data_IF_364686355481
#
_entry.id   IF_364686355481
#
_cell.length_a   1.000
_cell.length_b   1.000
_cell.length_c   1.000
_cell.angle_alpha   90.00
_cell.angle_beta   90.00
_cell.angle_gamma   90.00
#
_symmetry.space_group_name_H-M   'P 1'
#
loop_
_entity.id
_entity.type
_entity.pdbx_description
1 polymer ?
#
# COMPACT_ATOMS: atom_id res chain seq x y z
N UNK A 1 10.70 37.66 -15.92
CA UNK A 1 12.14 37.34 -15.39
C UNK A 1 12.31 38.06 -13.94
N UNK A 2 12.11 39.34 -13.86
CA UNK A 2 12.33 40.22 -12.51
C UNK A 2 11.11 39.92 -11.42
N UNK A 3 9.96 39.72 -11.80
CA UNK A 3 8.70 39.58 -10.65
C UNK A 3 8.63 38.08 -9.62
N UNK A 4 9.40 37.03 -10.60
CA UNK A 4 9.50 35.85 -9.93
C UNK A 4 10.61 36.32 -8.28
N UNK A 5 11.53 36.83 -9.10
CA UNK A 5 12.88 37.11 -7.76
C UNK A 5 11.82 38.13 -6.61
N UNK A 6 11.65 38.88 -7.45
CA UNK A 6 10.82 40.06 -6.45
C UNK A 6 10.11 39.23 -5.42
N UNK A 7 9.19 38.15 -5.90
CA UNK A 7 8.06 37.51 -4.89
C UNK A 7 9.00 36.72 -4.08
N UNK A 8 9.87 35.89 -4.37
CA UNK A 8 10.84 35.26 -3.40
C UNK A 8 11.37 35.96 -2.53
N UNK A 9 12.02 37.31 -2.80
CA UNK A 9 12.57 37.64 -1.70
C UNK A 9 11.62 37.75 -0.39
N UNK A 10 10.17 38.43 -0.86
CA UNK A 10 9.11 39.06 -0.16
C UNK A 10 9.14 37.58 1.11
N UNK A 11 8.62 36.05 0.19
CA UNK A 11 8.43 35.17 0.68
C UNK A 11 9.33 34.99 1.81
N UNK A 12 10.50 34.91 1.49
CA UNK A 12 11.31 34.66 2.41
C UNK A 12 11.44 35.77 3.60
N UNK A 13 10.87 36.67 3.50
CA UNK A 13 11.18 38.05 4.17
C UNK A 13 9.88 37.92 5.27
N UNK A 14 8.75 37.20 4.50
CA UNK A 14 7.01 37.19 5.52
C UNK A 14 7.54 35.95 6.80
N UNK A 15 8.65 34.41 6.09
CA UNK A 15 8.71 33.82 7.02
C UNK A 15 9.41 34.32 7.78
N UNK A 16 11.01 34.98 8.03
CA UNK A 16 11.30 35.49 8.28
C UNK A 16 11.16 36.49 9.64
N UNK A 17 10.05 37.25 8.82
CA UNK A 17 9.19 37.99 10.17
C UNK A 17 8.37 37.76 11.08
N UNK A 18 7.80 36.94 10.52
CA UNK A 18 6.91 35.69 11.21
C UNK A 18 8.27 35.06 12.71
N UNK A 19 9.07 34.33 11.92
CA UNK A 19 10.11 33.62 13.35
C UNK A 19 10.45 34.71 14.14
N UNK A 20 10.75 36.13 13.47
CA UNK A 20 11.14 37.44 14.29
C UNK A 20 10.33 37.81 15.18
N UNK A 21 8.88 38.14 14.59
CA UNK A 21 8.06 38.19 15.93
C UNK A 21 7.34 37.50 17.26
N UNK A 22 7.54 35.91 16.40
CA UNK A 22 7.76 34.95 17.96
C UNK A 22 8.97 34.95 18.39
N UNK A 23 10.00 35.05 17.85
CA UNK A 23 11.08 35.11 18.45
C UNK A 23 11.16 36.91 19.47
N UNK A 24 10.38 37.76 19.13
CA UNK A 24 10.28 38.79 19.77
C UNK A 24 9.09 38.80 21.12
N UNK A 25 8.15 38.07 20.54
CA UNK A 25 7.46 37.67 21.50
C UNK A 25 7.78 36.68 22.61
N UNK A 26 8.54 36.16 22.24
CA UNK A 26 9.08 34.79 23.20
C UNK A 26 9.81 35.59 24.33
N UNK A 27 11.14 36.70 23.78
CA UNK A 27 12.38 37.36 23.91
C UNK A 27 10.95 37.91 25.40
N UNK A 28 10.19 38.86 24.85
CA UNK A 28 9.31 40.26 25.69
C UNK A 28 9.10 38.95 26.71
N UNK A 29 8.36 37.91 26.47
CA UNK A 29 7.67 37.29 27.37
C UNK A 29 8.80 36.75 28.46
N UNK A 30 9.80 35.94 28.27
CA UNK A 30 11.16 35.54 29.14
C UNK A 30 11.86 36.47 29.63
N UNK A 31 11.88 37.75 29.25
CA UNK A 31 12.58 38.81 30.41
C UNK A 31 11.69 39.54 30.92
N UNK A 32 10.16 39.18 30.73
CA UNK A 32 8.97 39.62 32.11
C UNK A 32 9.08 38.81 33.09
N UNK A 33 9.51 37.56 32.55
CA UNK A 33 9.28 36.17 34.32
C UNK A 33 10.67 36.02 34.28
N UNK A 34 11.85 36.24 33.83
CA UNK A 34 13.15 35.46 33.94
C UNK A 34 13.36 34.01 34.15
N UNK A 35 12.26 33.39 32.77
CA UNK A 35 12.02 31.78 33.03
C UNK A 35 12.12 31.54 31.77
N UNK A 36 13.69 30.79 31.09
CA UNK A 36 13.74 30.43 29.84
C UNK A 36 12.62 29.10 29.27
N UNK A 37 12.34 28.39 30.09
CA UNK A 37 11.61 27.36 29.92
C UNK A 37 10.56 27.83 29.58
N UNK A 38 9.59 28.85 29.99
CA UNK A 38 8.50 29.34 29.55
C UNK A 38 8.58 30.11 28.36
N UNK A 39 9.66 30.70 27.92
CA UNK A 39 9.92 31.06 26.31
C UNK A 39 9.95 30.07 25.47
N UNK A 40 10.52 29.07 26.20
CA UNK A 40 11.09 27.60 24.63
C UNK A 40 9.85 27.03 24.68
N UNK A 41 8.74 26.93 25.81
CA UNK A 41 7.69 26.48 25.26
C UNK A 41 6.45 27.00 24.97
N UNK A 42 6.78 28.24 24.43
CA UNK A 42 5.72 29.13 23.35
C UNK A 42 6.39 28.99 22.12
N UNK A 43 7.68 29.23 22.23
CA UNK A 43 8.09 29.17 20.70
C UNK A 43 7.78 27.41 20.30
N UNK A 44 7.83 26.97 20.80
CA UNK A 44 7.78 25.33 20.75
C UNK A 44 5.83 25.41 20.16
N UNK A 45 5.01 26.08 21.30
CA UNK A 45 3.45 25.55 21.05
C UNK A 45 3.15 26.33 19.92
N UNK A 46 3.52 27.51 19.64
CA UNK A 46 3.63 27.85 18.46
C UNK A 46 4.24 27.39 17.08
N UNK A 47 4.94 26.96 17.02
CA UNK A 47 5.72 26.32 16.12
C UNK A 47 4.48 24.85 15.92
N UNK A 48 4.45 23.90 16.85
CA UNK A 48 3.63 22.77 16.46
C UNK A 48 1.92 23.36 16.43
N UNK A 49 1.93 24.40 16.46
CA UNK A 49 0.74 24.86 15.79
C UNK A 49 0.38 26.06 14.57
N UNK A 50 1.34 26.27 13.86
CA UNK A 50 2.16 26.43 12.53
C UNK A 50 1.12 26.09 11.83
N UNK A 51 0.25 26.35 10.53
CA UNK A 51 -0.02 25.42 9.60
C UNK A 51 0.92 25.21 8.48
N UNK A 52 1.95 25.96 8.94
CA UNK A 52 3.20 25.67 8.17
C UNK A 52 4.17 24.00 8.50
N UNK A 53 4.07 24.06 9.61
CA UNK A 53 4.57 22.64 10.18
C UNK A 53 3.30 21.80 10.08
N UNK A 54 2.35 21.69 10.31
CA UNK A 54 1.01 20.59 10.08
C UNK A 54 0.42 20.33 9.16
N UNK A 55 0.94 21.16 7.65
CA UNK A 55 0.63 21.25 6.83
C UNK A 55 1.80 21.41 5.53
N UNK A 56 1.53 20.81 4.64
CA UNK A 56 2.59 20.99 3.26
C UNK A 56 1.83 21.73 2.43
N UNK A 57 2.16 23.10 2.45
CA UNK A 57 1.74 24.71 2.05
C UNK A 57 1.92 24.90 1.03
N UNK A 58 0.81 24.95 -0.14
CA UNK A 58 1.54 25.32 -1.40
C UNK A 58 0.73 26.75 -2.05
N UNK A 59 1.05 27.58 -2.25
CA UNK A 59 0.76 28.78 -2.21
C UNK A 59 0.90 29.80 -3.86
N UNK A 60 1.62 28.99 -4.99
CA UNK A 60 1.52 29.30 -6.03
C UNK A 60 -0.07 29.71 -6.35
N UNK A 61 -0.19 30.44 -7.53
CA UNK A 61 -1.73 30.65 -7.20
C UNK A 61 -2.12 31.10 -8.89
N UNK A 62 -0.67 31.29 -9.71
CA UNK A 62 -0.91 31.84 -11.07
C UNK A 62 -1.49 30.56 -12.39
N UNK A 63 -2.67 30.41 -12.95
CA UNK A 63 -3.14 29.12 -13.59
C UNK A 63 -2.43 29.33 -14.91
N UNK A 64 -2.36 27.98 -15.26
CA UNK A 64 -2.32 27.49 -16.59
C UNK A 64 -3.08 26.15 -17.02
N UNK A 65 -3.67 26.59 -18.08
CA UNK A 65 -4.40 25.55 -18.58
C UNK A 65 -5.98 25.04 -17.87
N UNK A 66 -6.12 26.04 -16.53
CA UNK A 66 -6.91 25.18 -15.46
C UNK A 66 -6.47 24.67 -14.36
N UNK A 67 -4.67 24.54 -14.19
CA UNK A 67 -4.26 23.92 -12.82
C UNK A 67 -3.25 25.39 -12.61
N UNK A 68 -2.67 24.74 -11.45
CA UNK A 68 -1.62 25.87 -10.92
C UNK A 68 -0.53 25.09 -10.85
N UNK A 69 0.39 25.56 -11.64
CA UNK A 69 1.65 24.89 -11.80
C UNK A 69 2.58 25.28 -10.49
N UNK A 70 2.97 24.28 -9.71
CA UNK A 70 3.93 24.49 -8.58
C UNK A 70 5.23 25.27 -9.15
N UNK A 71 5.45 25.81 -7.70
CA UNK A 71 7.03 26.21 -7.77
C UNK A 71 8.45 25.37 -7.36
N UNK A 72 9.08 25.67 -7.71
CA UNK A 72 10.29 24.44 -7.49
C UNK A 72 10.52 24.37 -6.15
N UNK A 73 10.23 24.97 -4.86
CA UNK A 73 10.52 24.74 -3.34
C UNK A 73 9.04 24.09 -3.21
N UNK A 74 8.16 23.98 -3.91
CA UNK A 74 6.90 23.55 -3.70
C UNK A 74 7.06 21.74 -4.08
N UNK A 75 7.38 21.64 -5.40
CA UNK A 75 8.07 20.74 -5.57
C UNK A 75 9.04 19.96 -4.79
N UNK A 76 10.38 20.66 -4.93
CA UNK A 76 10.93 19.91 -3.56
C UNK A 76 10.23 19.08 -2.67
N UNK A 77 9.24 20.41 -2.02
CA UNK A 77 8.62 19.20 -0.84
C UNK A 77 7.95 17.94 -1.25
N UNK A 78 6.65 18.54 -2.27
CA UNK A 78 6.22 17.34 -2.50
C UNK A 78 6.70 15.97 -3.01
N UNK A 79 8.31 15.80 -3.42
CA UNK A 79 9.05 14.74 -3.96
C UNK A 79 9.58 14.42 -2.76
N UNK A 80 10.29 14.76 -1.71
CA UNK A 80 10.54 14.99 -0.87
C UNK A 80 9.80 13.95 0.50
N UNK A 81 8.61 14.53 0.44
CA UNK A 81 7.58 13.72 1.66
C UNK A 81 6.95 12.94 0.90
N UNK A 82 6.82 12.54 -0.58
CA UNK A 82 6.49 11.36 -1.32
C UNK A 82 7.69 10.29 -1.28
N UNK A 83 8.62 10.42 -1.36
CA UNK A 83 9.80 9.67 -1.69
C UNK A 83 10.35 8.93 -0.28
N UNK A 84 10.66 9.87 0.63
CA UNK A 84 11.18 10.00 2.20
C UNK A 84 10.60 10.24 3.02
N UNK A 85 9.35 10.33 3.16
CA UNK A 85 8.38 10.98 4.42
C UNK A 85 9.02 12.17 5.14
N UNK A 86 9.83 12.69 4.77
CA UNK A 86 11.12 14.03 4.91
C UNK A 86 11.43 15.03 4.88
N UNK A 87 12.01 16.31 5.15
CA UNK A 87 12.26 17.19 4.47
C UNK A 87 13.48 17.01 3.13
N UNK A 88 13.28 17.94 2.38
CA UNK A 88 14.35 17.71 1.32
C UNK A 88 16.35 18.17 1.85
N UNK A 89 16.70 17.47 1.38
CA UNK A 89 17.74 17.31 1.28
C UNK A 89 18.59 18.98 0.85
N UNK A 90 20.08 19.09 1.04
CA UNK A 90 20.70 20.05 0.64
C UNK A 90 20.83 20.16 -0.86
N UNK A 91 20.92 18.73 -1.79
CA UNK A 91 21.12 19.01 -3.03
C UNK A 91 19.27 19.22 -4.03
N UNK A 92 18.43 18.86 -3.31
CA UNK A 92 17.39 19.16 -3.80
C UNK A 92 16.62 20.45 -3.25
N UNK A 93 17.08 20.77 -2.21
CA UNK A 93 16.85 22.51 -2.06
C UNK A 93 17.48 23.18 -2.95
N UNK A 94 19.02 23.37 -3.37
CA UNK A 94 20.08 23.72 -4.41
C UNK A 94 19.08 23.33 -5.53
N UNK A 95 18.49 22.37 -6.20
CA UNK A 95 18.01 22.54 -7.09
C UNK A 95 17.09 23.47 -7.38
N UNK A 96 16.04 23.11 -6.50
CA UNK A 96 14.85 24.00 -6.11
C UNK A 96 15.77 25.48 -6.42
N UNK A 97 16.58 26.01 -5.96
CA UNK A 97 16.84 27.35 -5.01
C UNK A 97 17.73 27.63 -6.74
N UNK A 98 17.75 26.96 -7.60
CA UNK A 98 18.67 27.50 -8.72
C UNK A 98 17.57 27.16 -9.96
N UNK A 99 15.94 27.05 -9.80
CA UNK A 99 14.99 27.09 -10.68
C UNK A 99 14.79 25.84 -11.81
N UNK A 100 15.73 24.41 -11.19
CA UNK A 100 15.98 23.44 -12.32
C UNK A 100 14.21 22.38 -11.94
N UNK A 101 13.87 22.50 -11.47
CA UNK A 101 12.83 21.73 -11.22
C UNK A 101 11.07 22.11 -12.12
N UNK A 102 11.15 23.32 -12.39
CA UNK A 102 10.23 23.95 -12.74
C UNK A 102 10.99 23.98 -14.18
N UNK A 103 11.80 24.26 -14.61
CA UNK A 103 12.33 24.39 -15.93
C UNK A 103 12.30 23.08 -17.07
N UNK A 104 12.84 21.84 -16.06
CA UNK A 104 12.89 20.52 -16.81
C UNK A 104 12.29 19.44 -16.17
N UNK A 105 10.92 18.98 -16.58
CA UNK A 105 10.52 17.43 -16.02
C UNK A 105 11.64 16.31 -15.89
N UNK A 106 12.82 16.55 -16.74
CA UNK A 106 13.59 15.38 -16.86
C UNK A 106 14.67 16.07 -15.14
N UNK A 107 14.72 16.92 -15.04
CA UNK A 107 15.40 17.43 -13.62
C UNK A 107 14.65 16.55 -12.39
N UNK A 108 13.30 16.56 -12.25
CA UNK A 108 12.07 15.86 -11.44
C UNK A 108 12.80 14.63 -11.35
N UNK A 109 12.96 13.91 -12.40
CA UNK A 109 13.28 12.39 -12.53
C UNK A 109 14.52 12.15 -12.44
N UNK A 110 15.53 13.00 -12.63
CA UNK A 110 16.67 12.77 -11.88
C UNK A 110 16.75 12.91 -10.54
N UNK A 111 16.28 13.72 -9.81
CA UNK A 111 16.30 13.83 -8.48
C UNK A 111 15.20 12.74 -7.69
N UNK A 112 13.97 12.43 -8.70
CA UNK A 112 13.82 10.99 -8.10
C UNK A 112 14.57 9.94 -7.94
N UNK A 113 14.94 9.26 -8.89
CA UNK A 113 15.77 8.68 -9.35
C UNK A 113 16.42 7.95 -8.29
N UNK A 114 17.80 9.25 -8.02
CA UNK A 114 18.59 9.83 -6.76
C UNK A 114 18.28 9.25 -5.44
N UNK A 115 16.71 10.28 -5.30
CA UNK A 115 16.29 9.84 -3.70
C UNK A 115 15.80 8.65 -3.75
N UNK A 116 15.49 7.73 -4.61
CA UNK A 116 14.88 6.31 -4.44
C UNK A 116 16.60 5.50 -4.62
N UNK A 117 17.52 5.56 -4.96
CA UNK A 117 18.80 5.21 -4.43
C UNK A 117 19.28 5.45 -2.88
N UNK A 118 18.51 6.30 -2.04
CA UNK A 118 18.95 6.35 -1.03
C UNK A 118 18.03 5.42 0.08
N UNK A 119 18.38 5.00 1.15
CA UNK A 119 17.90 3.69 1.91
C UNK A 119 16.60 4.80 2.73
N UNK A 120 16.59 5.63 3.04
CA UNK A 120 15.02 6.39 3.36
C UNK A 120 13.99 6.09 2.38
N UNK A 121 14.43 5.93 1.18
CA UNK A 121 13.05 5.38 -0.18
C UNK A 121 12.65 3.79 0.70
N UNK A 122 13.21 3.27 0.92
CA UNK A 122 13.45 1.85 1.53
C UNK A 122 11.91 1.81 2.15
N UNK A 123 12.25 2.23 3.36
CA UNK A 123 11.31 2.74 4.49
C UNK A 123 9.42 3.07 3.91
N UNK A 124 9.68 3.97 3.15
CA UNK A 124 8.56 4.61 2.37
C UNK A 124 7.67 3.83 2.12
N UNK A 125 8.55 2.71 0.89
CA UNK A 125 7.90 1.66 -0.13
C UNK A 125 7.65 0.26 0.69
N UNK A 126 8.15 -0.05 1.82
CA UNK A 126 7.80 -1.09 2.83
C UNK A 126 6.74 -0.39 3.40
N UNK A 127 6.11 0.86 3.65
CA UNK A 127 5.13 1.27 4.44
C UNK A 127 4.02 1.06 3.61
N UNK A 128 4.63 1.34 2.26
CA UNK A 128 3.45 1.98 1.60
C UNK A 128 2.98 0.26 1.06
N UNK A 129 3.52 -1.19 0.95
CA UNK A 129 2.86 -2.12 0.74
C UNK A 129 2.26 -2.74 2.17
N UNK A 130 2.99 -2.55 3.25
CA UNK A 130 2.23 -2.60 4.76
C UNK A 130 1.05 -2.29 4.94
N UNK A 131 0.49 -0.70 4.55
CA UNK A 131 -0.63 -0.60 4.43
C UNK A 131 -1.68 -1.30 3.40
N UNK A 132 -1.10 -1.16 1.93
CA UNK A 132 -1.72 -2.07 0.92
C UNK A 132 -2.24 -2.82 0.88
N UNK A 133 -1.37 -4.12 1.93
CA UNK A 133 -1.64 -5.49 2.03
C UNK A 133 -2.29 -6.13 3.31
N UNK A 134 -2.56 -4.77 4.06
CA UNK A 134 -3.16 -4.46 5.74
C UNK A 134 -2.27 -5.44 6.49
N UNK A 135 -0.31 -5.34 6.72
CA UNK A 135 0.19 -6.16 6.90
C UNK A 135 0.14 -5.78 9.07
N UNK A 136 -0.49 -4.97 9.11
CA UNK A 136 -1.11 -4.33 10.54
C UNK A 136 -1.78 -5.48 11.24
N UNK A 137 -3.03 -5.98 10.58
CA UNK A 137 -3.62 -7.16 11.05
C UNK A 137 -3.08 -8.57 11.26
N UNK A 138 -1.68 -8.17 10.93
CA UNK A 138 -0.56 -10.13 11.21
C UNK A 138 -0.45 -10.32 12.41
N UNK A 139 -0.70 -8.86 13.35
CA UNK A 139 -0.39 -8.65 14.76
C UNK A 139 -1.75 -9.66 15.57
N UNK A 140 -2.77 -9.45 14.99
CA UNK A 140 -3.74 -10.39 15.35
C UNK A 140 -4.06 -12.19 14.74
N UNK A 141 -3.00 -12.52 14.28
CA UNK A 141 -2.57 -13.97 13.92
C UNK A 141 -2.64 -14.70 15.13
N UNK A 142 -3.73 -15.32 15.56
CA UNK A 142 -3.09 -16.06 17.26
C UNK A 142 -4.38 -17.39 16.80
N UNK A 143 -3.39 -18.46 15.91
CA UNK A 143 -4.10 -19.84 16.26
C UNK A 143 -4.18 -20.51 17.28
N UNK A 144 -5.31 -21.68 17.18
CA UNK A 144 -5.82 -22.23 18.28
C UNK A 144 -4.76 -23.17 18.48
N UNK A 145 -4.33 -23.21 19.47
CA UNK A 145 -3.09 -24.74 19.63
C UNK A 145 -3.91 -25.58 19.97
N UNK A 146 -5.32 -25.78 19.85
CA UNK A 146 -6.23 -27.29 19.86
C UNK A 146 -5.91 -27.77 18.76
N UNK A 147 -6.07 -26.78 17.48
CA UNK A 147 -6.42 -27.32 16.10
C UNK A 147 -4.55 -27.48 15.30
N UNK A 148 -4.15 -26.58 15.79
CA UNK A 148 -2.84 -26.04 15.05
C UNK A 148 -1.54 -26.22 16.47
N UNK A 149 -0.94 -26.98 17.15
CA UNK A 149 -0.59 -27.68 18.55
C UNK A 149 1.38 -27.01 18.30
N UNK A 150 1.87 -27.19 17.08
CA UNK A 150 2.91 -26.98 16.63
C UNK A 150 2.92 -25.55 15.46
N UNK A 151 2.21 -24.65 16.09
CA UNK A 151 2.20 -23.39 15.16
C UNK A 151 3.33 -22.41 15.85
N UNK A 152 3.91 -21.74 15.41
CA UNK A 152 4.65 -20.51 15.99
C UNK A 152 3.86 -19.57 16.66
N UNK A 153 3.69 -19.35 18.30
CA UNK A 153 3.30 -18.24 18.86
C UNK A 153 3.34 -16.89 18.47
N UNK A 154 4.47 -16.20 17.59
CA UNK A 154 4.85 -15.28 17.36
C UNK A 154 4.75 -15.41 15.43
N UNK A 155 3.75 -16.20 14.99
CA UNK A 155 3.46 -16.09 13.55
C UNK A 155 3.19 -14.69 12.58
N UNK A 156 2.80 -13.92 13.51
CA UNK A 156 2.56 -12.44 13.27
C UNK A 156 3.47 -11.77 12.64
N UNK A 157 4.88 -12.10 13.24
CA UNK A 157 6.05 -11.27 13.67
C UNK A 157 6.64 -11.53 12.63
N UNK A 158 6.58 -13.40 11.98
CA UNK A 158 7.43 -13.97 11.27
C UNK A 158 7.06 -13.49 9.56
N UNK A 159 5.90 -13.39 9.72
CA UNK A 159 4.61 -13.14 8.60
C UNK A 159 5.13 -11.77 8.27
N UNK A 160 5.22 -10.86 8.80
CA UNK A 160 5.55 -9.79 9.10
C UNK A 160 6.95 -9.41 8.69
N UNK A 161 7.67 -10.12 9.09
CA UNK A 161 9.31 -10.05 8.84
C UNK A 161 9.86 -10.65 7.09
N UNK A 162 8.88 -11.52 6.66
CA UNK A 162 8.65 -12.20 5.39
C UNK A 162 8.65 -11.58 4.45
N UNK A 163 7.28 -10.85 4.40
CA UNK A 163 6.40 -9.74 3.85
C UNK A 163 7.38 -8.57 3.70
N UNK A 164 7.93 -8.19 5.12
CA UNK A 164 9.19 -6.88 4.70
C UNK A 164 10.22 -7.28 3.53
N UNK A 165 10.62 -8.46 4.10
CA UNK A 165 12.01 -8.74 3.50
C UNK A 165 11.55 -9.07 2.01
N UNK A 166 10.60 -9.79 1.80
CA UNK A 166 10.42 -10.24 -0.29
C UNK A 166 9.91 -8.93 -0.67
N UNK A 167 8.96 -7.66 0.00
CA UNK A 167 8.69 -6.43 -1.00
C UNK A 167 9.76 -5.37 -1.12
N UNK A 168 11.49 -5.64 0.42
CA UNK A 168 12.76 -5.04 -0.44
C UNK A 168 13.11 -5.72 -1.65
N UNK A 169 12.88 -7.36 -1.08
CA UNK A 169 13.91 -7.91 -2.53
C UNK A 169 13.64 -7.68 -3.77
N UNK A 170 12.10 -7.59 -4.03
CA UNK A 170 11.44 -7.35 -5.01
C UNK A 170 11.54 -5.92 -5.91
N UNK A 171 11.22 -5.04 -4.78
CA UNK A 171 11.13 -3.79 -5.70
C UNK A 171 12.79 -2.75 -5.72
N UNK A 172 13.73 -3.69 -4.44
CA UNK A 172 15.13 -2.88 -4.84
C UNK A 172 16.15 -3.97 -5.01
N UNK A 173 15.98 -4.87 -4.37
CA UNK A 173 17.11 -5.54 -4.64
C UNK A 173 17.46 -6.70 -6.42
N UNK A 174 15.71 -7.05 -6.56
CA UNK A 174 15.51 -7.14 -8.41
C UNK A 174 15.03 -5.66 -9.28
N UNK A 175 14.77 -4.87 -8.84
CA UNK A 175 14.13 -3.64 -9.57
C UNK A 175 13.20 -4.19 -9.98
N UNK A 176 12.09 -4.98 -9.59
CA UNK A 176 11.09 -5.95 -9.85
C UNK A 176 9.37 -4.63 -9.92
N UNK A 177 8.57 -5.92 -10.52
CA UNK A 177 7.61 -5.04 -11.00
C UNK A 177 6.25 -4.85 -9.90
N UNK A 178 4.83 -5.12 -10.08
CA UNK A 178 3.85 -4.99 -9.08
C UNK A 178 3.25 -6.71 -9.82
N UNK A 179 3.52 -6.87 -11.13
CA UNK A 179 3.57 -8.14 -11.29
C UNK A 179 4.66 -9.41 -10.56
N UNK A 180 5.45 -9.17 -10.43
CA UNK A 180 6.64 -10.02 -9.48
C UNK A 180 6.48 -9.83 -8.03
N UNK A 181 5.45 -8.96 -7.20
CA UNK A 181 4.71 -8.86 -5.94
C UNK A 181 4.01 -9.68 -5.92
N UNK A 182 2.98 -10.45 -7.16
CA UNK A 182 1.63 -11.15 -7.15
C UNK A 182 2.39 -12.27 -7.58
N UNK A 183 3.23 -12.91 -8.28
CA UNK A 183 3.96 -13.85 -8.87
C UNK A 183 4.88 -14.85 -8.72
N UNK A 184 6.10 -13.92 -8.15
CA UNK A 184 7.32 -14.46 -7.16
C UNK A 184 7.48 -15.61 -6.39
N UNK A 185 7.63 -16.87 -6.98
CA UNK A 185 8.05 -17.73 -5.91
C UNK A 185 8.75 -18.01 -4.94
N UNK A 186 9.93 -16.98 -4.66
CA UNK A 186 10.59 -16.47 -3.88
C UNK A 186 10.05 -15.71 -2.37
N UNK A 187 10.97 -16.51 -1.55
CA UNK A 187 10.69 -16.10 -0.32
C UNK A 187 11.23 -15.58 0.79
N UNK A 188 11.23 -15.17 1.70
CA UNK A 188 12.53 -15.71 3.02
C UNK A 188 11.81 -16.22 4.29
N UNK A 189 12.45 -17.22 4.72
CA UNK A 189 12.06 -17.87 5.65
C UNK A 189 12.79 -18.30 6.73
N UNK A 190 12.99 -18.48 8.41
CA UNK A 190 13.23 -18.94 9.16
C UNK A 190 12.67 -20.30 9.41
N UNK A 191 13.75 -21.19 10.54
CA UNK A 191 12.95 -22.53 10.90
C UNK A 191 11.89 -22.82 11.02
N UNK A 192 11.33 -21.78 11.95
CA UNK A 192 9.57 -21.76 12.21
C UNK A 192 8.47 -21.90 11.26
N UNK A 193 9.04 -20.98 10.25
CA UNK A 193 8.39 -20.52 9.14
C UNK A 193 8.44 -21.43 8.25
N UNK A 194 9.66 -21.53 7.91
CA UNK A 194 9.86 -23.19 7.04
C UNK A 194 8.88 -24.54 7.36
N UNK A 195 9.02 -24.47 8.36
CA UNK A 195 8.05 -25.83 9.12
C UNK A 195 6.35 -25.26 8.61
N UNK A 196 6.22 -23.93 8.96
CA UNK A 196 4.70 -24.12 8.35
C UNK A 196 4.37 -24.27 6.99
N UNK A 197 5.40 -23.73 6.37
CA UNK A 197 5.59 -23.92 4.82
C UNK A 197 5.50 -25.46 4.41
N UNK A 198 5.66 -26.17 5.37
CA UNK A 198 6.48 -27.65 5.21
C UNK A 198 8.02 -28.28 4.31
N UNK A 199 8.77 -26.99 4.05
CA UNK A 199 10.04 -27.35 3.79
C UNK A 199 10.68 -28.12 4.24
N UNK A 200 10.95 -28.94 3.35
CA UNK A 200 12.40 -30.00 3.66
C UNK A 200 13.96 -29.00 3.62
N UNK A 201 14.25 -29.70 4.96
CA UNK A 201 15.76 -28.82 4.92
C UNK A 201 16.35 -28.29 6.86
N UNK A 202 17.29 -27.38 6.56
CA UNK A 202 17.97 -27.37 8.22
C UNK A 202 17.67 -25.91 8.41
N UNK A 203 17.09 -25.47 8.67
CA UNK A 203 16.50 -23.83 8.41
C UNK A 203 17.08 -23.36 9.61
N UNK A 204 17.77 -22.65 10.03
CA UNK A 204 18.40 -21.52 11.45
C UNK A 204 17.38 -20.82 11.82
N UNK A 205 17.35 -19.79 13.02
CA UNK A 205 16.75 -18.37 13.56
C UNK A 205 16.81 -17.37 12.94
N UNK A 206 17.59 -17.39 11.80
CA UNK A 206 18.01 -16.15 10.91
C UNK A 206 16.89 -16.74 9.84
N UNK A 207 16.52 -15.34 9.23
CA UNK A 207 15.60 -15.66 7.85
C UNK A 207 16.63 -15.62 6.26
N UNK A 208 16.44 -17.15 5.69
CA UNK A 208 17.16 -16.82 4.26
C UNK A 208 16.36 -17.04 3.39
N UNK A 209 16.48 -16.37 1.97
CA UNK A 209 15.73 -16.73 0.84
C UNK A 209 15.86 -18.29 0.63
N UNK A 210 13.99 -18.66 -0.07
CA UNK A 210 13.87 -19.47 -0.75
C UNK A 210 12.83 -19.92 -2.06
N UNK A 211 12.93 -20.14 -2.98
CA UNK A 211 12.03 -20.55 -3.88
C UNK A 211 11.24 -21.26 -3.57
N UNK A 212 10.08 -21.47 -3.53
CA UNK A 212 8.83 -22.01 -3.05
C UNK A 212 8.20 -22.93 -4.01
N UNK A 213 7.58 -24.11 -4.19
CA UNK A 213 6.64 -24.88 -5.11
C UNK A 213 5.84 -24.03 -5.77
N UNK A 214 6.17 -23.51 -7.18
CA UNK A 214 5.48 -22.25 -8.25
C UNK A 214 4.05 -23.28 -8.53
N UNK A 215 3.75 -24.21 -8.10
CA UNK A 215 2.41 -24.42 -8.58
C UNK A 215 1.92 -24.84 -6.97
N UNK A 216 1.69 -24.64 -5.68
CA UNK A 216 1.26 -24.01 -4.27
C UNK A 216 1.66 -23.03 -4.30
N UNK A 217 2.65 -22.12 -4.10
CA UNK A 217 2.82 -20.87 -3.91
C UNK A 217 3.83 -19.72 -4.90
N UNK A 218 2.49 -18.46 -5.02
CA UNK A 218 3.34 -17.42 -5.57
C UNK A 218 2.85 -16.24 -5.36
N UNK A 219 3.61 -14.96 -5.33
CA UNK A 219 3.53 -13.65 -4.91
C UNK A 219 2.49 -13.91 -3.36
N UNK A 220 2.95 -12.48 -3.08
CA UNK A 220 2.38 -11.68 -1.43
C UNK A 220 0.89 -12.45 -1.17
N UNK A 221 0.29 -13.21 -1.82
CA UNK A 221 -1.46 -13.71 -1.61
C UNK A 221 -1.23 -15.12 -1.18
N UNK A 222 -0.13 -15.58 -1.47
CA UNK A 222 -0.24 -16.77 -0.95
C UNK A 222 0.69 -17.18 0.20
N UNK A 223 1.54 -15.90 0.25
CA UNK A 223 2.49 -16.02 1.85
C UNK A 223 1.38 -16.34 3.03
N UNK A 224 1.80 -16.88 3.90
CA UNK A 224 1.50 -16.88 5.41
C UNK A 224 0.75 -16.01 5.96
N UNK A 225 1.51 -14.60 6.05
CA UNK A 225 0.75 -13.46 6.45
C UNK A 225 -0.28 -13.26 5.71
N UNK A 226 -0.89 -13.26 4.44
CA UNK A 226 -2.00 -13.33 3.96
C UNK A 226 -2.78 -14.14 3.96
N UNK A 227 -2.56 -14.94 4.23
CA UNK A 227 -3.88 -16.31 4.31
C UNK A 227 -4.04 -16.19 6.05
N UNK A 228 -3.02 -16.49 7.15
CA UNK A 228 -3.41 -16.22 8.30
C UNK A 228 -4.03 -15.19 9.01
N UNK A 229 -3.92 -14.01 8.34
CA UNK A 229 -4.93 -12.71 9.08
C UNK A 229 -5.86 -12.65 8.67
N UNK A 230 -6.05 -13.25 7.16
CA UNK A 230 -7.77 -13.29 6.88
C UNK A 230 -8.00 -15.36 6.74
N UNK A 231 -8.03 -15.67 8.25
CA UNK A 231 -8.40 -16.94 9.01
C UNK A 231 -9.12 -16.53 10.05
N UNK A 232 -9.97 -17.50 10.59
CA UNK A 232 -10.51 -17.84 12.12
C UNK A 232 -9.51 -18.55 12.97
N UNK A 233 -9.27 -18.65 14.11
CA UNK A 233 -7.87 -19.15 15.06
C UNK A 233 -8.14 -21.02 14.56
N UNK A 234 -9.19 -21.37 14.02
CA UNK A 234 -9.43 -22.95 13.41
C UNK A 234 -9.90 -23.32 11.74
N UNK A 235 -10.03 -22.00 11.06
CA UNK A 235 -10.56 -22.42 9.93
C UNK A 235 -10.36 -21.34 8.57
N UNK A 236 -9.88 -21.60 7.70
CA UNK A 236 -9.55 -20.62 6.70
C UNK A 236 -10.74 -19.73 6.62
N UNK A 237 -10.70 -18.23 6.20
CA UNK A 237 -11.99 -17.38 5.75
C UNK A 237 -11.79 -17.10 4.48
N UNK A 238 -12.80 -17.54 3.37
CA UNK A 238 -12.46 -17.52 2.38
C UNK A 238 -13.38 -16.18 1.95
N UNK A 239 -14.33 -15.18 3.00
CA UNK A 239 -15.28 -14.45 2.68
C UNK A 239 -14.05 -13.42 2.89
N UNK A 240 -13.57 -13.16 4.04
CA UNK A 240 -12.56 -12.12 4.03
C UNK A 240 -10.95 -12.33 3.36
N UNK A 241 -10.74 -12.91 2.53
CA UNK A 241 -9.45 -13.36 1.89
C UNK A 241 -10.16 -12.93 0.46
N UNK A 242 -11.86 -13.08 -0.09
CA UNK A 242 -12.52 -12.52 -1.32
C UNK A 242 -12.57 -11.15 -1.09
N UNK A 243 -13.16 -10.86 0.20
CA UNK A 243 -13.88 -9.41 0.32
C UNK A 243 -12.42 -8.25 -0.04
N UNK A 244 -10.85 -8.94 0.52
CA UNK A 244 -9.50 -7.95 0.22
C UNK A 244 -9.11 -8.34 -1.27
N UNK A 245 -9.41 -9.31 -1.61
CA UNK A 245 -8.64 -9.24 -3.24
C UNK A 245 -9.68 -8.70 -4.27
N UNK A 246 -11.12 -8.75 -3.79
CA UNK A 246 -11.86 -7.99 -4.68
C UNK A 246 -12.17 -6.09 -4.51
N UNK A 247 -12.06 -5.69 -3.09
CA UNK A 247 -12.10 -4.60 -3.09
C UNK A 247 -10.29 -3.86 -2.92
N UNK A 248 -9.09 -4.38 -2.22
CA UNK A 248 -7.96 -3.72 -2.08
C UNK A 248 -7.32 -4.30 -3.85
N UNK A 249 -7.10 -5.27 -4.22
CA UNK A 249 -6.00 -5.30 -5.49
C UNK A 249 -7.04 -5.23 -6.76
N UNK A 250 -8.27 -5.65 -6.89
CA UNK A 250 -9.40 -5.39 -8.12
C UNK A 250 -9.90 -3.75 -7.95
N UNK A 251 -10.10 -3.38 -6.74
CA UNK A 251 -10.45 -2.03 -6.77
C UNK A 251 -12.67 -2.29 -7.34
N UNK A 252 -12.66 -3.58 -6.98
CA UNK A 252 -14.53 -4.16 -6.85
C UNK A 252 -15.14 -3.43 -5.57
N UNK A 253 -15.88 -2.25 -5.78
CA UNK A 253 -17.12 -1.75 -4.33
C UNK A 253 -17.77 -2.99 -4.25
N UNK A 254 -17.80 -3.46 -2.83
CA UNK A 254 -18.39 -4.13 -2.20
C UNK A 254 -19.29 -3.60 -1.15
N UNK A 255 -20.64 -3.71 -1.59
CA UNK A 255 -21.55 -2.61 -0.36
C UNK A 255 -21.45 -3.10 0.94
N UNK A 256 -21.82 -2.89 1.58
CA UNK A 256 -21.29 -2.92 3.48
C UNK A 256 -22.14 -4.05 3.81
N UNK A 257 -21.99 -4.81 4.91
CA UNK A 257 -22.66 -6.00 5.17
C UNK A 257 -24.10 -5.58 5.85
N UNK A 258 -25.25 -6.66 6.00
CA UNK A 258 -26.27 -6.03 6.92
C UNK A 258 -25.80 -6.08 8.67
N UNK A 259 -26.56 -5.58 9.12
CA UNK A 259 -25.68 -5.27 10.93
C UNK A 259 -26.12 -6.82 11.85
N UNK A 260 -27.02 -7.50 11.24
CA UNK A 260 -27.33 -8.57 11.85
C UNK A 260 -26.46 -9.89 11.19
N UNK A 261 -25.53 -10.22 10.94
CA UNK A 261 -25.21 -11.43 10.08
C UNK A 261 -25.13 -12.45 11.26
N UNK A 262 -25.91 -13.47 11.14
CA UNK A 262 -25.28 -14.60 11.73
C UNK A 262 -24.40 -15.61 11.38
N UNK A 263 -22.89 -16.14 12.39
CA UNK A 263 -22.35 -16.81 11.60
C UNK A 263 -22.70 -17.97 11.50
N UNK A 264 -21.71 -18.62 9.86
CA UNK A 264 -21.71 -19.70 9.45
C UNK A 264 -22.43 -20.91 10.63
N UNK A 265 -23.30 -21.93 10.48
CA UNK A 265 -23.98 -22.98 10.80
C UNK A 265 -22.18 -24.17 10.59
N UNK A 266 -21.87 -24.71 12.22
CA UNK A 266 -21.72 -25.68 11.94
C UNK A 266 -22.59 -27.23 11.09
N UNK A 267 -21.81 -27.83 9.96
CA UNK A 267 -22.42 -28.59 9.34
C UNK A 267 -21.89 -29.74 9.83
N UNK A 268 -21.96 -30.99 10.12
CA UNK A 268 -21.09 -32.31 10.70
C UNK A 268 -20.59 -32.63 9.14
N UNK A 269 -19.35 -33.26 9.10
CA UNK A 269 -18.93 -33.84 7.69
C UNK A 269 -18.70 -32.64 6.65
N UNK A 270 -19.30 -31.55 6.91
CA UNK A 270 -19.14 -30.79 5.54
C UNK A 270 -17.59 -30.63 5.49
N UNK A 271 -17.18 -29.58 4.40
CA UNK A 271 -15.92 -29.08 4.21
C UNK A 271 -16.02 -27.53 4.41
N UNK A 272 -14.97 -26.68 4.72
CA UNK A 272 -15.22 -25.46 4.78
C UNK A 272 -15.54 -24.44 4.07
N UNK A 273 -15.67 -25.00 2.51
CA UNK A 273 -16.08 -24.17 1.11
C UNK A 273 -17.63 -24.54 1.12
N UNK A 274 -18.14 -26.21 1.37
CA UNK A 274 -19.71 -26.01 1.56
C UNK A 274 -20.60 -25.49 2.47
N UNK A 275 -19.58 -25.07 3.95
CA UNK A 275 -20.33 -24.61 4.91
C UNK A 275 -20.69 -23.23 4.89
N UNK A 276 -19.26 -22.43 4.10
CA UNK A 276 -19.66 -20.84 3.96
C UNK A 276 -20.40 -21.15 2.90
N UNK A 277 -20.58 -21.96 1.23
CA UNK A 277 -21.79 -21.65 0.39
C UNK A 277 -22.85 -22.02 0.83
N UNK A 278 -23.13 -23.08 1.46
CA UNK A 278 -24.49 -23.31 2.19
C UNK A 278 -25.07 -21.92 3.07
N UNK A 279 -24.14 -21.52 3.64
CA UNK A 279 -24.73 -20.20 4.59
C UNK A 279 -24.66 -18.82 3.35
N UNK A 280 -24.14 -18.74 2.58
CA UNK A 280 -23.77 -17.52 1.75
C UNK A 280 -24.39 -17.59 0.61
N UNK A 281 -24.69 -18.40 -0.09
CA UNK A 281 -24.96 -18.96 -1.74
C UNK A 281 -26.34 -18.55 -2.04
N UNK A 282 -27.59 -18.90 -0.65
CA UNK A 282 -28.64 -19.41 -1.07
C UNK A 282 -29.48 -18.69 -1.83
N UNK A 283 -30.42 -18.83 -3.01
CA UNK A 283 -30.70 -18.87 -3.73
C UNK A 283 -32.07 -17.40 -2.88
N UNK A 284 -32.08 -16.18 -3.62
CA UNK A 284 -32.83 -15.44 -3.21
C UNK A 284 -32.46 -14.41 -1.68
N UNK A 285 -32.20 -15.10 -0.85
CA UNK A 285 -30.65 -14.26 -0.13
C UNK A 285 -30.46 -12.75 -0.50
N UNK A 286 -29.97 -12.10 0.62
CA UNK A 286 -29.57 -10.44 0.33
C UNK A 286 -28.06 -11.20 0.37
N UNK A 287 -27.64 -12.25 0.87
CA UNK A 287 -25.88 -12.50 0.92
C UNK A 287 -25.54 -13.03 -0.53
N UNK A 288 -26.84 -13.67 -1.15
CA UNK A 288 -26.00 -14.43 -2.32
C UNK A 288 -25.83 -13.38 -3.78
N UNK A 289 -25.93 -11.90 -3.73
CA UNK A 289 -26.00 -11.36 -4.41
C UNK A 289 -24.17 -10.70 -4.42
N UNK A 290 -23.59 -10.49 -3.16
CA UNK A 290 -22.23 -10.51 -3.37
C UNK A 290 -21.45 -11.28 -3.12
N UNK A 291 -21.93 -12.88 -2.43
CA UNK A 291 -21.13 -14.11 -2.17
C UNK A 291 -21.10 -14.31 -3.45
N UNK A 292 -21.72 -15.18 -4.42
CA UNK A 292 -22.02 -15.46 -5.19
C UNK A 292 -21.23 -14.83 -6.46
N UNK A 293 -21.40 -13.93 -6.65
CA UNK A 293 -20.57 -13.13 -7.65
C UNK A 293 -19.24 -12.54 -7.54
N UNK A 294 -19.04 -11.99 -6.44
CA UNK A 294 -17.96 -11.43 -6.19
C UNK A 294 -17.08 -12.11 -5.21
N UNK A 295 -17.43 -11.93 -4.13
CA UNK A 295 -16.45 -12.47 -2.78
C UNK A 295 -16.49 -14.42 -2.87
N UNK A 296 -17.09 -15.35 -2.72
CA UNK A 296 -16.92 -16.42 -2.86
C UNK A 296 -16.37 -16.39 -4.49
N UNK A 297 -15.86 -16.21 -5.40
CA UNK A 297 -15.48 -16.58 -6.61
C UNK A 297 -14.10 -16.14 -6.15
N UNK A 298 -13.51 -15.39 -5.42
CA UNK A 298 -12.22 -14.77 -5.31
C UNK A 298 -11.62 -15.38 -3.87
N UNK A 299 -12.05 -15.75 -3.04
CA UNK A 299 -11.89 -16.45 -1.93
C UNK A 299 -11.39 -17.91 -2.05
N UNK A 300 -12.36 -18.27 -2.64
CA UNK A 300 -12.91 -20.42 -2.52
C UNK A 300 -11.21 -20.25 -3.51
N UNK A 301 -10.91 -19.97 -4.22
CA UNK A 301 -9.45 -20.59 -4.73
C UNK A 301 -8.51 -21.15 -3.86
N UNK A 302 -8.68 -20.34 -2.49
CA UNK A 302 -7.31 -20.18 -1.68
C UNK A 302 -7.80 -21.29 -0.85
N UNK A 303 -8.84 -22.40 -0.83
CA UNK A 303 -9.34 -23.61 0.26
C UNK A 303 -8.32 -24.46 0.51
N UNK A 304 -7.21 -24.23 -0.37
CA UNK A 304 -6.06 -25.41 -0.27
C UNK A 304 -5.15 -24.97 0.58
N UNK A 305 -5.09 -23.59 1.60
CA UNK A 305 -4.43 -23.26 2.79
C UNK A 305 -5.30 -23.40 3.64
N UNK A 306 -5.18 -24.27 5.12
CA UNK A 306 -5.57 -24.26 6.18
C UNK A 306 -5.34 -22.70 6.61
N UNK A 307 -6.06 -22.35 8.20
CA UNK A 307 -6.09 -21.65 9.08
C UNK A 307 -4.48 -20.77 9.65
N UNK A 308 -3.33 -21.16 9.20
CA UNK A 308 -1.66 -20.67 9.59
C UNK A 308 -1.33 -20.75 8.47
N UNK A 309 -2.10 -20.78 7.28
CA UNK A 309 -1.79 -20.11 5.96
C UNK A 309 -0.61 -22.06 5.21
N UNK A 310 -0.86 -23.10 5.78
CA UNK A 310 -0.16 -24.07 5.61
C UNK A 310 -1.01 -25.50 4.45
N UNK A 311 -0.17 -26.10 3.55
CA UNK A 311 -1.16 -26.25 2.28
C UNK A 311 -1.21 -27.54 2.97
N UNK A 312 -2.70 -28.02 2.24
CA UNK A 312 -3.68 -29.14 2.70
C UNK A 312 -3.80 -29.63 1.50
N UNK A 313 -4.66 -30.96 1.21
CA UNK A 313 -5.24 -31.69 0.07
C UNK A 313 -6.69 -31.99 0.54
N UNK A 314 -6.82 -31.96 1.74
CA UNK A 314 -8.38 -32.56 2.54
C UNK A 314 -8.60 -31.73 3.46
N UNK A 315 -10.05 -31.27 3.39
CA UNK A 315 -10.65 -30.73 4.36
C UNK A 315 -11.30 -32.11 4.85
N UNK A 316 -11.77 -32.06 6.35
CA UNK A 316 -12.81 -32.85 6.81
C UNK A 316 -12.62 -34.86 6.28
N UNK A 317 -11.57 -34.36 5.36
CA UNK A 317 -11.45 -36.26 4.92
C UNK A 317 -11.95 -35.94 3.33
N UNK A 318 -12.26 -34.89 3.09
CA UNK A 318 -12.58 -34.56 1.48
C UNK A 318 -11.78 -33.47 0.89
N UNK A 319 -11.49 -34.01 -0.69
CA UNK A 319 -11.25 -33.34 -1.43
C UNK A 319 -11.01 -31.73 -1.19
N UNK A 320 -10.61 -31.34 -1.55
CA UNK A 320 -10.19 -29.59 -0.92
C UNK A 320 -11.11 -28.92 -2.74
N UNK A 321 -12.22 -28.57 -3.02
CA UNK A 321 -12.54 -27.41 -3.72
C UNK A 321 -11.82 -26.19 -3.73
N UNK A 322 -11.06 -25.75 -5.02
CA UNK A 322 -10.21 -24.63 -5.19
C UNK A 322 -11.06 -24.09 -6.78
N UNK A 323 -11.75 -24.33 -6.95
CA UNK A 323 -12.61 -23.69 -8.16
C UNK A 323 -13.17 -22.27 -7.86
N UNK A 324 -12.99 -21.17 -8.42
CA UNK A 324 -13.57 -19.88 -8.80
C UNK A 324 -13.67 -19.26 -10.01
N UNK A 325 -14.47 -18.21 -9.95
CA UNK A 325 -14.76 -17.71 -11.31
C UNK A 325 -14.88 -16.41 -11.03
N UNK A 326 -13.81 -15.60 -10.50
CA UNK A 326 -14.04 -14.36 -10.22
C UNK A 326 -14.26 -12.89 -11.79
N UNK A 327 -15.02 -11.61 -11.28
CA UNK A 327 -15.30 -10.97 -12.52
C UNK A 327 -13.97 -9.72 -12.36
N UNK A 328 -12.81 -10.73 -12.95
CA UNK A 328 -11.98 -10.08 -13.19
C UNK A 328 -11.80 -9.58 -14.73
N UNK A 329 -11.52 -8.15 -14.73
CA UNK A 329 -11.61 -7.14 -15.27
C UNK A 329 -13.28 -6.83 -16.30
N UNK A 330 -14.11 -7.11 -15.44
CA UNK A 330 -15.81 -7.17 -15.71
C UNK A 330 -16.32 -8.14 -16.21
N UNK A 331 -15.43 -9.23 -16.50
CA UNK A 331 -15.66 -10.67 -16.78
C UNK A 331 -15.79 -11.85 -15.69
N UNK A 332 -16.50 -13.19 -15.70
CA UNK A 332 -15.97 -14.05 -14.92
C UNK A 332 -15.03 -15.22 -15.99
N UNK A 333 -14.17 -15.23 -14.67
CA UNK A 333 -12.25 -15.70 -15.11
C UNK A 333 -12.23 -16.95 -14.00
N UNK A 334 -12.64 -18.57 -14.96
CA UNK A 334 -13.21 -19.44 -14.39
C UNK A 334 -11.20 -19.47 -13.58
N UNK A 335 -10.93 -20.43 -12.62
CA UNK A 335 -9.64 -20.51 -11.95
C UNK A 335 -9.89 -21.52 -10.79
N UNK A 336 -8.79 -22.67 -10.99
CA UNK A 336 -8.86 -23.56 -9.94
C UNK A 336 -7.45 -23.89 -9.39
N UNK A 337 -7.74 -22.90 -8.19
CA UNK A 337 -6.59 -22.64 -7.24
C UNK A 337 -6.29 -21.26 -7.31
N UNK A 338 -5.33 -21.02 -5.98
CA UNK A 338 -5.06 -19.32 -5.74
C UNK A 338 -4.08 -19.11 -6.90
N UNK A 339 -2.96 -20.06 -7.16
CA UNK A 339 -1.86 -19.87 -7.97
C UNK A 339 -2.42 -19.23 -9.50
N UNK A 340 -3.51 -20.18 -10.34
CA UNK A 340 -4.31 -19.61 -11.24
C UNK A 340 -4.64 -18.23 -10.76
N UNK A 341 -5.15 -17.99 -9.83
CA UNK A 341 -6.23 -16.67 -9.60
C UNK A 341 -4.95 -15.49 -9.50
N UNK A 342 -3.88 -15.69 -8.90
CA UNK A 342 -2.84 -14.61 -8.71
C UNK A 342 -2.67 -14.35 -9.81
N UNK A 343 -1.93 -15.56 -10.91
CA UNK A 343 -1.62 -15.11 -12.49
C UNK A 343 -2.50 -14.58 -13.46
N UNK A 344 -3.93 -14.51 -12.93
CA UNK A 344 -5.04 -13.90 -13.18
C UNK A 344 -5.26 -12.44 -13.08
N UNK A 345 -5.05 -12.07 -11.98
CA UNK A 345 -5.11 -10.82 -11.44
C UNK A 345 -3.76 -9.95 -11.76
N UNK A 346 -2.65 -10.80 -11.97
CA UNK A 346 -1.33 -10.28 -12.67
C UNK A 346 -1.38 -9.96 -13.90
N UNK A 347 -2.29 -10.52 -14.67
CA UNK A 347 -2.90 -9.86 -16.28
C UNK A 347 -3.97 -9.04 -16.17
N UNK A 348 -4.34 -8.77 -14.63
CA UNK A 348 -5.72 -7.97 -15.08
C UNK A 348 -5.30 -6.18 -15.18
N UNK A 349 -5.89 -5.35 -15.99
CA UNK A 349 -6.28 -3.99 -16.25
C UNK A 349 -6.38 -3.74 -14.65
N UNK A 350 -7.40 -4.19 -14.58
CA UNK A 350 -8.46 -3.35 -13.37
C UNK A 350 -7.11 -3.98 -11.88
N UNK A 351 -6.65 -4.69 -11.66
CA UNK A 351 -5.64 -5.16 -10.70
C UNK A 351 -4.19 -3.95 -10.71
N UNK A 352 -3.58 -4.05 -11.88
CA UNK A 352 -2.59 -2.98 -12.03
C UNK A 352 -3.42 -1.36 -12.29
N UNK A 353 -4.44 -0.77 -12.47
CA UNK A 353 -4.99 0.34 -12.40
C UNK A 353 -5.52 0.55 -10.93
N UNK A 354 -5.99 -0.48 -10.13
CA UNK A 354 -6.12 -0.11 -8.75
C UNK A 354 -4.62 -0.01 -7.80
N UNK A 355 -3.81 -0.83 -8.13
CA UNK A 355 -2.46 -0.31 -8.11
C UNK A 355 -1.83 0.71 -7.77
N UNK A 356 -1.57 1.36 -9.33
CA UNK A 356 -1.10 2.61 -9.86
C UNK A 356 -2.02 3.92 -9.07
N UNK A 357 -3.36 3.40 -9.20
CA UNK A 357 -4.55 4.03 -7.76
C UNK A 357 -3.68 4.60 -6.72
N UNK A 358 -3.11 3.35 -5.88
CA UNK A 358 -3.05 3.69 -4.64
C UNK A 358 -1.50 4.66 -4.66
N UNK A 359 -0.80 4.59 -5.59
CA UNK A 359 0.49 4.70 -5.76
C UNK A 359 0.02 6.45 -5.57
N UNK A 360 -0.72 6.93 -6.83
CA UNK A 360 -0.91 8.60 -7.09
C UNK A 360 -1.23 8.88 -6.28
N UNK A 361 -2.43 8.10 -5.33
CA UNK A 361 -2.99 8.54 -3.78
C UNK A 361 -2.21 8.62 -2.69
N UNK A 362 -1.03 8.03 -2.67
CA UNK A 362 0.21 8.45 -1.49
C UNK A 362 0.89 9.06 -1.86
N UNK A 363 1.84 9.34 -3.19
CA UNK A 363 2.53 10.15 -3.55
C UNK A 363 1.86 11.60 -3.57
N UNK A 364 0.52 12.25 -4.33
CA UNK A 364 0.02 13.27 -4.05
C UNK A 364 -0.85 13.63 -2.88
N UNK A 365 -0.92 12.31 -1.80
CA UNK A 365 -1.56 12.75 -0.54
C UNK A 365 -3.19 13.27 -1.02
N UNK A 366 -4.39 13.13 -1.83
CA UNK A 366 -5.31 12.81 -1.97
C UNK A 366 -6.02 11.71 -2.61
N UNK A 367 -6.93 11.20 -2.46
CA UNK A 367 -7.53 10.60 -3.17
C UNK A 367 -7.44 10.76 -4.44
N UNK A 368 -7.20 9.95 -5.41
CA UNK A 368 -7.05 9.67 -7.15
C UNK A 368 -8.83 10.43 -7.41
N UNK A 369 -8.79 11.22 -8.57
CA UNK A 369 -10.11 11.98 -8.94
C UNK A 369 -9.61 11.74 -10.82
N UNK A 370 -10.86 11.99 -11.05
CA UNK A 370 -11.34 11.55 -12.55
C UNK A 370 -9.93 11.91 -13.62
N UNK A 371 -9.54 13.39 -13.55
CA UNK A 371 -8.86 13.63 -14.33
C UNK A 371 -7.06 12.95 -14.24
N UNK A 372 -7.01 12.38 -13.06
CA UNK A 372 -5.90 11.03 -13.03
C UNK A 372 -5.74 9.72 -13.97
N UNK A 373 -7.49 9.36 -14.04
CA UNK A 373 -7.55 7.83 -15.11
C UNK A 373 -6.75 7.79 -16.29
N UNK A 374 -6.32 9.29 -17.13
CA UNK A 374 -5.64 8.64 -18.03
C UNK A 374 -4.07 8.93 -17.63
N UNK A 375 -3.60 9.12 -16.58
CA UNK A 375 -1.87 8.67 -15.95
C UNK A 375 -2.68 7.12 -15.22
N UNK A 376 -3.33 6.53 -14.62
CA UNK A 376 -3.69 5.84 -14.03
C UNK A 376 -3.48 4.71 -15.20
N UNK A 377 -4.47 4.80 -16.34
CA UNK A 377 -4.54 3.35 -17.02
C UNK A 377 -2.89 3.46 -18.11
N UNK A 378 -2.20 4.61 -18.66
CA UNK A 378 -1.35 4.23 -19.10
C UNK A 378 -0.39 3.73 -18.46
N UNK A 379 0.18 4.10 -16.67
CA UNK A 379 0.71 3.24 -15.96
C UNK A 379 0.79 2.07 -15.73
N UNK A 380 -0.70 1.44 -15.51
CA UNK A 380 -1.16 0.35 -15.60
C UNK A 380 -0.68 -0.96 -16.77
N UNK A 381 -0.78 -0.35 -17.94
CA UNK A 381 -0.24 -0.72 -18.78
C UNK A 381 1.16 -1.19 -19.13
N UNK A 382 1.62 -0.29 -18.58
CA UNK A 382 3.21 -1.37 -18.72
C UNK A 382 4.04 -1.67 -16.93
N UNK A 383 2.89 -1.55 -16.06
CA UNK A 383 2.58 -2.24 -15.24
C UNK A 383 2.53 -3.62 -15.14
N UNK A 384 1.66 -3.78 -16.22
CA UNK A 384 0.91 -5.28 -16.45
C UNK A 384 2.06 -5.93 -17.05
N UNK A 385 2.21 -5.32 -18.02
CA UNK A 385 3.44 -6.17 -19.44
C UNK A 385 4.92 -6.14 -19.01
N UNK A 386 4.91 -5.42 -17.26
CA UNK A 386 6.08 -6.13 -16.92
C UNK A 386 7.54 -5.12 -17.25
N UNK A 387 7.35 -4.24 -18.08
CA UNK A 387 7.93 -3.14 -18.66
C UNK A 387 8.68 -1.86 -17.57
N UNK A 388 7.50 -2.10 -16.67
CA UNK A 388 7.46 -0.79 -15.77
C UNK A 388 7.95 -1.45 -14.38
N UNK A 389 9.21 -1.04 -13.68
CA UNK A 389 9.22 -1.72 -12.27
C UNK A 389 8.29 -0.82 -11.34
N UNK A 390 8.33 -0.80 -9.87
CA UNK A 390 7.61 -0.62 -8.59
C UNK A 390 8.14 0.71 -8.80
N UNK A 391 9.15 1.05 -8.37
CA UNK A 391 10.26 2.44 -8.26
C UNK A 391 10.40 2.86 -9.61
N UNK A 392 10.02 2.61 -11.20
CA UNK A 392 10.16 3.60 -12.46
C UNK A 392 8.73 4.11 -12.30
N UNK A 393 7.28 2.89 -12.11
CA UNK A 393 5.72 3.51 -11.81
C UNK A 393 6.04 5.01 -10.86
N UNK A 394 7.04 4.44 -9.70
CA UNK A 394 6.71 6.08 -8.94
C UNK A 394 7.81 7.47 -9.47
N UNK A 395 8.62 7.84 -10.37
CA UNK A 395 9.44 8.07 -10.94
C UNK A 395 8.13 8.86 -12.09
N UNK A 396 7.49 8.07 -12.51
CA UNK A 396 6.92 9.03 -14.19
C UNK A 396 5.27 9.57 -13.45
N UNK A 397 4.83 9.02 -11.68
CA UNK A 397 4.15 9.58 -11.02
C UNK A 397 4.43 11.16 -10.90
N UNK A 398 6.08 10.89 -9.94
CA UNK A 398 6.35 12.01 -9.34
C UNK A 398 6.20 13.32 -10.74
N UNK A 399 6.89 12.74 -11.73
CA UNK A 399 7.38 13.58 -12.98
C UNK A 399 6.15 14.02 -13.94
N UNK A 400 4.68 13.57 -13.87
CA UNK A 400 3.63 13.84 -14.22
C UNK A 400 2.84 15.63 -13.80
N UNK A 401 2.24 15.35 -15.17
CA UNK A 401 1.60 17.28 -14.71
C UNK A 401 0.84 16.99 -13.48
N UNK A 402 -0.22 16.12 -13.49
CA UNK A 402 -0.93 15.82 -12.02
C UNK A 402 -0.36 16.12 -10.80
N UNK A 403 1.07 15.68 -10.39
CA UNK A 403 1.89 15.76 -9.65
C UNK A 403 2.63 17.10 -9.40
N UNK A 404 3.17 17.77 -10.74
CA UNK A 404 3.57 19.03 -10.71
C UNK A 404 2.87 20.15 -10.66
N UNK A 405 1.34 20.03 -10.62
CA UNK A 405 0.63 21.09 -10.96
C UNK A 405 -0.52 20.62 -9.66
N UNK A 406 -1.45 21.28 -9.13
CA UNK A 406 -2.67 21.49 -8.49
C UNK A 406 -3.73 21.61 -8.77
N UNK A 407 -4.93 21.21 -8.84
CA UNK A 407 -6.28 21.06 -9.69
C UNK A 407 -6.62 22.22 -8.61
N UNK A 408 -7.54 23.18 -9.97
CA UNK A 408 -8.29 24.51 -8.74
C UNK A 408 -9.71 23.94 -8.56
N UNK A 409 -9.82 23.85 -7.26
CA UNK A 409 -11.16 23.59 -6.73
C UNK A 409 -11.98 24.72 -7.10
N UNK A 410 -13.60 24.74 -7.98
CA UNK A 410 -14.13 25.64 -7.78
C UNK A 410 -15.14 25.40 -6.23
N UNK A 411 -15.18 26.24 -5.65
CA UNK A 411 -16.22 26.46 -4.57
C UNK A 411 -17.35 26.74 -5.01
N UNK A 412 -17.90 25.69 -4.94
CA UNK A 412 -19.28 25.91 -5.14
C UNK A 412 -19.93 26.76 -3.93
N UNK A 413 -19.70 27.84 -4.61
CA UNK A 413 -20.83 28.75 -3.63
C UNK A 413 -22.35 27.74 -2.77
#
# INVERSE_FOLDING_TARGET
RGGARARRGRRADDESAEYMMLDGEASGLYGAQDDLHAGVRLILEAMLQSPFLLYRVELSSERDRGTIPLDDYEIASRLSYALWDSLPDEELFAAAAAGMLTADPEQVALQARRMLDDPRAEGVFVRFHRQLFDVASFEGITPSTTFFPDAPANLGALATEEHDRFVREIVFGRDGSYRDLLTSPDTFVNAELAAVYGLDGSFGEDFEPVTLDASQRRGVFTQVGFLASNATQAAPDPIHRGVFLAERVACVHIEAPPDDVPPPPVIEGATNRETIANHTEQPGSICAGCHSQIINPFGFPFESYDAIGAWRELDNGHPVDTTGSPPIDGAPTPVSGAVELVDALADSTWAHECYVRHWVERTMGRHAAPEDQALVSALAEGSRDGTLSVRELVVQIVTSRAFLHRSVREVSE
#
